data_IF_779682407935
#
_entry.id   IF_779682407935
#
_cell.length_a   1.000
_cell.length_b   1.000
_cell.length_c   1.000
_cell.angle_alpha   90.00
_cell.angle_beta   90.00
_cell.angle_gamma   90.00
#
_symmetry.space_group_name_H-M   'P 1'
#
loop_
_entity.id
_entity.type
_entity.pdbx_description
1 polymer ?
#
# COMPACT_ATOMS: atom_id res chain seq x y z
N UNK A 1 69.77 16.88 -38.35
CA UNK A 1 68.66 16.39 -38.78
C UNK A 1 67.20 16.52 -37.98
N UNK A 2 65.93 16.62 -38.67
CA UNK A 2 64.52 16.89 -37.75
C UNK A 2 63.94 15.59 -36.91
N UNK A 3 63.46 16.16 -36.05
CA UNK A 3 61.85 15.85 -35.19
C UNK A 3 61.63 14.25 -35.74
N UNK A 4 60.69 14.04 -34.46
CA UNK A 4 59.63 13.96 -34.07
C UNK A 4 58.76 13.39 -32.56
N UNK A 5 58.69 14.35 -32.07
CA UNK A 5 57.28 13.89 -30.74
C UNK A 5 56.44 12.16 -31.13
N UNK A 6 56.20 11.49 -30.44
CA UNK A 6 54.93 10.33 -30.11
C UNK A 6 54.29 10.37 -29.01
N UNK A 7 53.50 11.48 -29.06
CA UNK A 7 52.01 10.71 -28.11
C UNK A 7 51.42 10.52 -28.89
N UNK A 8 50.41 9.70 -27.61
CA UNK A 8 49.19 8.97 -28.07
C UNK A 8 49.08 7.55 -27.30
N UNK A 9 48.55 7.57 -25.75
CA UNK A 9 47.92 6.34 -25.52
C UNK A 9 46.83 6.59 -24.27
N UNK A 10 46.15 7.80 -24.79
CA UNK A 10 45.08 7.96 -24.21
C UNK A 10 43.42 8.18 -24.35
N UNK A 11 43.14 7.11 -25.04
CA UNK A 11 41.74 6.68 -26.01
C UNK A 11 41.27 5.62 -25.44
N UNK A 12 41.32 4.17 -24.38
CA UNK A 12 40.42 3.46 -24.38
C UNK A 12 39.66 3.39 -23.11
N UNK A 13 40.34 4.17 -22.19
CA UNK A 13 39.95 4.39 -20.77
C UNK A 13 38.93 5.08 -20.61
N UNK A 14 38.57 5.64 -21.74
CA UNK A 14 37.52 7.26 -21.24
C UNK A 14 36.09 6.85 -21.94
N UNK A 15 36.08 5.56 -23.08
CA UNK A 15 34.65 5.14 -23.85
C UNK A 15 33.90 4.20 -22.92
N UNK A 16 34.83 2.86 -22.04
CA UNK A 16 34.35 2.43 -21.08
C UNK A 16 33.55 3.26 -19.70
N UNK A 17 34.41 4.14 -19.27
CA UNK A 17 33.89 5.05 -17.95
C UNK A 17 32.36 5.59 -18.56
N UNK A 18 32.48 5.94 -19.63
CA UNK A 18 31.32 6.36 -20.57
C UNK A 18 29.66 5.11 -20.49
N UNK A 19 30.01 4.29 -20.50
CA UNK A 19 29.00 3.45 -20.77
C UNK A 19 28.58 2.77 -18.90
N UNK A 20 30.07 2.97 -18.38
CA UNK A 20 29.67 2.65 -16.70
C UNK A 20 28.84 3.67 -15.91
N UNK A 21 28.82 4.80 -16.23
CA UNK A 21 28.16 6.17 -15.70
C UNK A 21 27.14 6.31 -16.34
N UNK A 22 26.46 5.75 -17.34
CA UNK A 22 25.15 5.71 -17.93
C UNK A 22 24.43 4.38 -17.57
N UNK A 23 25.29 3.58 -17.12
CA UNK A 23 24.62 1.99 -16.81
C UNK A 23 23.99 2.39 -15.40
N UNK A 24 25.14 2.95 -14.34
CA UNK A 24 24.88 3.39 -13.34
C UNK A 24 23.31 3.93 -13.30
N UNK A 25 23.37 5.12 -13.99
CA UNK A 25 22.17 6.01 -13.66
C UNK A 25 20.89 5.06 -14.19
N UNK A 26 20.90 3.72 -15.27
CA UNK A 26 19.73 3.38 -15.61
C UNK A 26 19.26 2.14 -14.34
N UNK A 27 20.52 1.49 -13.99
CA UNK A 27 20.10 0.81 -12.49
C UNK A 27 19.80 1.40 -11.09
N UNK A 28 20.45 2.41 -10.65
CA UNK A 28 20.71 3.42 -9.56
C UNK A 28 19.19 4.12 -9.56
N UNK A 29 18.96 4.50 -10.18
CA UNK A 29 18.04 5.51 -11.16
C UNK A 29 16.16 5.01 -10.42
N UNK A 30 15.98 3.92 -10.27
CA UNK A 30 14.71 3.34 -10.31
C UNK A 30 14.23 2.82 -8.65
N UNK A 31 14.79 3.39 -7.57
CA UNK A 31 14.24 3.64 -6.78
C UNK A 31 13.68 4.32 -5.91
N UNK A 32 13.16 5.34 -7.04
CA UNK A 32 11.66 6.25 -6.57
C UNK A 32 10.36 6.10 -7.12
N UNK A 33 10.28 4.91 -7.35
CA UNK A 33 8.64 4.56 -7.81
C UNK A 33 8.05 4.62 -6.45
N UNK A 34 7.42 5.43 -6.77
CA UNK A 34 6.30 5.92 -5.55
C UNK A 34 4.85 4.86 -5.71
N UNK A 35 5.13 3.32 -4.65
CA UNK A 35 4.16 2.62 -5.43
C UNK A 35 2.68 3.65 -5.17
N UNK A 36 1.81 3.33 -5.93
CA UNK A 36 0.45 3.64 -5.99
C UNK A 36 0.17 2.93 -4.81
N UNK A 37 0.01 3.53 -3.93
CA UNK A 37 -0.81 3.04 -2.91
C UNK A 37 -2.44 2.57 -2.93
N UNK A 38 -1.83 0.55 -3.29
CA UNK A 38 -3.38 0.24 -4.03
C UNK A 38 -4.46 0.71 -2.78
N UNK A 39 -5.39 1.41 -3.80
CA UNK A 39 -6.73 1.93 -2.85
C UNK A 39 -7.51 0.83 -2.47
N UNK A 40 -7.51 0.98 -1.24
CA UNK A 40 -8.39 0.38 -0.41
C UNK A 40 -9.83 1.07 -0.88
N UNK A 41 -10.72 0.43 -1.13
CA UNK A 41 -11.82 1.20 -1.51
C UNK A 41 -11.81 2.62 -0.83
N UNK A 42 -11.59 3.40 -0.79
CA UNK A 42 -11.66 4.73 0.10
C UNK A 42 -11.89 5.71 -0.59
N UNK A 43 -12.46 6.91 -0.34
CA UNK A 43 -12.48 8.19 -1.04
C UNK A 43 -12.51 9.19 -0.08
N UNK A 44 -11.81 10.13 -0.14
CA UNK A 44 -11.97 11.05 0.49
C UNK A 44 -12.51 12.21 0.39
N UNK A 45 -13.96 12.80 1.10
CA UNK A 45 -14.64 13.87 0.45
C UNK A 45 -14.83 14.93 1.55
N UNK A 46 -14.51 16.09 1.52
CA UNK A 46 -14.22 17.55 2.37
C UNK A 46 -15.27 18.62 2.03
N UNK A 47 -16.73 19.31 2.65
CA UNK A 47 -17.10 20.09 2.44
C UNK A 47 -15.75 21.17 2.82
N UNK A 48 -15.43 21.90 1.93
CA UNK A 48 -15.00 23.34 2.26
C UNK A 48 -15.63 24.50 1.60
N UNK A 49 -14.78 25.55 2.68
CA UNK A 49 -15.52 26.47 3.16
C UNK A 49 -17.55 26.35 3.82
N UNK A 50 -17.44 25.57 4.22
CA UNK A 50 -18.77 25.36 4.80
C UNK A 50 -19.88 24.94 3.84
N UNK A 51 -19.75 24.41 2.89
CA UNK A 51 -20.48 24.08 1.41
C UNK A 51 -20.83 22.98 1.15
N UNK A 52 -21.85 22.59 0.47
CA UNK A 52 -22.61 21.09 0.17
C UNK A 52 -21.31 20.63 -0.88
N UNK A 53 -20.91 19.13 -0.86
CA UNK A 53 -19.68 19.16 -1.84
C UNK A 53 -20.17 17.64 -2.00
N UNK A 54 -20.52 16.89 -3.48
CA UNK A 54 -20.33 15.51 -3.71
C UNK A 54 -19.31 15.20 -4.14
N UNK A 55 -19.28 13.54 -3.93
CA UNK A 55 -17.74 12.37 -4.58
C UNK A 55 -18.67 11.46 -4.53
N UNK A 56 -18.76 11.02 -5.43
CA UNK A 56 -18.44 9.41 -6.65
C UNK A 56 -18.09 8.52 -5.92
N UNK A 57 -18.57 7.53 -6.21
CA UNK A 57 -18.01 6.50 -5.57
C UNK A 57 -18.27 4.88 -5.35
N UNK A 58 -17.58 3.76 -5.90
CA UNK A 58 -18.35 2.89 -6.22
C UNK A 58 -19.07 1.80 -4.87
N UNK A 59 -18.83 2.21 -4.07
CA UNK A 59 -18.61 1.93 -2.40
C UNK A 59 -20.31 1.47 -2.21
N UNK A 60 -20.98 0.50 -1.64
CA UNK A 60 -21.82 -0.08 -1.46
C UNK A 60 -22.68 0.32 -0.49
N UNK A 61 -21.54 0.39 0.57
CA UNK A 61 -22.14 0.78 2.65
C UNK A 61 -20.86 1.59 3.20
N UNK A 62 -20.67 2.72 2.36
CA UNK A 62 -19.65 3.49 2.81
C UNK A 62 -19.77 4.21 4.46
N UNK A 63 -18.76 4.11 4.97
CA UNK A 63 -18.62 4.54 6.69
C UNK A 63 -17.33 5.24 6.59
N UNK A 64 -17.36 6.38 7.86
CA UNK A 64 -16.06 7.03 7.96
C UNK A 64 -15.23 6.27 8.74
N UNK A 65 -13.83 5.86 7.82
CA UNK A 65 -12.74 5.75 8.18
C UNK A 65 -11.93 6.19 9.24
N UNK A 66 -11.77 7.75 8.94
CA UNK A 66 -10.93 8.49 9.31
C UNK A 66 -11.93 9.78 9.17
N UNK A 67 -11.60 10.99 10.20
CA UNK A 67 -12.31 11.98 10.30
C UNK A 67 -10.96 13.13 10.05
N UNK A 68 -11.82 13.89 9.02
CA UNK A 68 -10.08 15.09 8.80
C UNK A 68 -10.70 16.64 8.98
N UNK A 69 -11.68 16.89 9.21
CA UNK A 69 -12.34 18.01 9.63
C UNK A 69 -12.46 17.97 11.23
N UNK A 70 -12.20 19.35 11.51
CA UNK A 70 -12.22 19.61 13.36
C UNK A 70 -13.94 19.66 13.48
N UNK A 71 -15.06 19.83 12.30
CA UNK A 71 -16.36 19.79 12.84
C UNK A 71 -16.36 18.24 12.40
N UNK A 72 -18.02 17.94 13.23
CA UNK A 72 -18.40 16.89 13.86
C UNK A 72 -18.71 16.05 11.77
N UNK A 73 -18.68 15.10 11.69
CA UNK A 73 -19.37 14.87 10.82
C UNK A 73 -20.55 13.53 11.14
N UNK A 74 -21.96 14.15 11.28
CA UNK A 74 -22.63 13.42 11.42
C UNK A 74 -23.58 12.42 10.42
N UNK A 75 -23.92 11.43 10.31
CA UNK A 75 -24.89 10.95 9.30
C UNK A 75 -26.11 11.35 9.15
N UNK A 76 -26.24 11.88 7.89
CA UNK A 76 -27.85 12.61 7.55
C UNK A 76 -27.76 14.21 7.86
N UNK A 77 -27.48 14.66 8.50
CA UNK A 77 -26.78 15.81 8.97
C UNK A 77 -25.68 16.89 8.08
N UNK A 78 -24.62 16.07 8.80
CA UNK A 78 -22.95 16.61 7.75
C UNK A 78 -22.53 16.58 6.34
N UNK A 79 -22.90 14.76 6.84
CA UNK A 79 -22.66 13.84 5.52
C UNK A 79 -23.81 12.66 5.04
N UNK A 80 -23.84 12.38 4.05
CA UNK A 80 -24.82 11.18 3.82
C UNK A 80 -24.02 10.28 2.16
N UNK A 81 -25.15 9.26 2.31
CA UNK A 81 -24.32 8.74 0.96
C UNK A 81 -26.10 8.53 0.29
N UNK A 82 -26.16 8.71 -1.34
CA UNK A 82 -27.06 8.47 -2.32
C UNK A 82 -27.11 8.39 -3.76
N UNK A 83 -27.42 7.41 -4.36
CA UNK A 83 -27.30 7.80 -5.41
C UNK A 83 -25.21 6.84 -5.99
N UNK A 84 -24.90 6.52 -5.52
CA UNK A 84 -23.43 5.98 -5.37
C UNK A 84 -22.89 7.08 -5.20
N UNK A 85 -22.94 8.00 -4.43
CA UNK A 85 -22.18 9.44 -4.44
C UNK A 85 -22.87 9.97 -2.83
N UNK A 86 -21.25 10.28 -2.29
CA UNK A 86 -21.47 10.59 -1.06
C UNK A 86 -21.28 11.91 -1.03
N UNK A 87 -22.29 12.71 -0.07
CA UNK A 87 -22.24 14.35 -0.05
C UNK A 87 -21.33 14.56 1.23
N UNK A 88 -21.19 15.81 1.56
CA UNK A 88 -20.70 16.53 2.92
C UNK A 88 -21.05 18.16 3.13
N UNK A 89 -21.54 18.29 4.13
CA UNK A 89 -21.51 19.85 3.92
C UNK A 89 -21.47 20.14 5.48
N UNK A 90 -21.59 21.56 5.87
CA UNK A 90 -21.23 22.34 7.04
C UNK A 90 -19.42 21.96 7.60
N UNK A 91 -18.98 22.16 6.95
CA UNK A 91 -17.66 21.72 6.87
C UNK A 91 -17.21 20.17 7.41
N UNK A 92 -18.22 19.30 7.35
CA UNK A 92 -17.54 17.78 7.50
C UNK A 92 -16.29 16.84 6.48
N UNK A 93 -15.35 16.95 6.75
CA UNK A 93 -14.36 16.15 6.06
C UNK A 93 -13.87 15.09 6.35
N UNK A 94 -13.94 14.07 5.55
CA UNK A 94 -13.60 12.68 6.12
C UNK A 94 -13.15 11.82 4.90
N UNK A 95 -12.39 10.64 5.65
CA UNK A 95 -12.16 9.29 4.30
C UNK A 95 -13.30 8.38 4.59
N UNK A 96 -13.89 8.34 3.47
CA UNK A 96 -14.87 7.45 3.69
C UNK A 96 -14.16 5.75 3.14
N UNK A 97 -14.69 4.55 3.55
CA UNK A 97 -14.31 2.91 2.69
C UNK A 97 -15.87 2.32 3.28
N UNK A 98 -15.67 1.40 2.01
CA UNK A 98 -16.83 0.53 2.17
C UNK A 98 -16.80 -0.45 3.92
N UNK A 99 -17.55 -0.72 4.28
CA UNK A 99 -17.12 -1.67 5.69
C UNK A 99 -16.66 -3.33 4.81
N UNK A 100 -17.03 -3.03 3.30
CA UNK A 100 -16.55 -4.63 2.79
C UNK A 100 -15.25 -5.19 3.33
N UNK A 101 -15.73 -6.60 3.91
CA UNK A 101 -14.64 -7.46 4.15
C UNK A 101 -13.64 -8.10 3.00
N UNK A 102 -12.45 -8.09 2.45
CA UNK A 102 -12.06 -8.46 1.86
C UNK A 102 -12.93 -9.86 1.34
N UNK A 103 -13.55 -9.86 0.02
CA UNK A 103 -13.80 -10.97 -0.75
C UNK A 103 -13.50 -12.55 -0.52
N UNK A 104 -11.56 -12.28 -0.27
CA UNK A 104 -11.08 -13.73 0.66
C UNK A 104 -11.62 -14.19 1.39
N UNK A 105 -12.35 -13.88 2.21
CA UNK A 105 -12.79 -14.62 3.47
C UNK A 105 -14.61 -15.50 3.16
N UNK A 106 -14.88 -15.13 2.11
CA UNK A 106 -16.22 -15.79 1.07
C UNK A 106 -15.93 -16.71 0.55
N UNK A 107 -14.47 -16.92 -0.11
CA UNK A 107 -14.42 -18.11 -0.58
C UNK A 107 -14.07 -19.60 0.03
N UNK A 108 -13.95 -19.62 1.50
CA UNK A 108 -13.27 -20.13 2.55
C UNK A 108 -14.74 -20.57 3.38
N UNK A 109 -15.82 -20.03 2.84
CA UNK A 109 -17.64 -20.97 3.26
C UNK A 109 -17.89 -21.87 2.79
N UNK A 110 -16.84 -22.55 1.63
CA UNK A 110 -17.11 -23.74 0.57
C UNK A 110 -16.66 -25.12 1.61
N UNK A 111 -15.82 -24.73 2.80
CA UNK A 111 -15.53 -26.00 3.19
C UNK A 111 -16.93 -26.85 4.23
N UNK A 112 -17.38 -27.77 2.81
CA UNK A 112 -18.46 -28.52 3.94
C UNK A 112 -18.42 -28.87 5.35
N UNK A 113 -18.63 -28.80 6.26
CA UNK A 113 -18.44 -29.54 7.52
C UNK A 113 -18.30 -31.18 7.86
N UNK A 114 -18.80 -31.59 6.98
CA UNK A 114 -18.77 -33.06 6.21
C UNK A 114 -17.36 -33.85 6.26
N UNK A 115 -16.47 -33.05 5.98
CA UNK A 115 -15.59 -33.49 5.62
C UNK A 115 -14.38 -32.83 6.86
N UNK A 116 -14.69 -34.22 8.32
CA UNK A 116 -13.81 -33.94 9.47
C UNK A 116 -12.23 -33.92 8.83
N UNK A 117 -11.23 -33.09 9.26
CA UNK A 117 -9.89 -33.19 8.86
C UNK A 117 -9.45 -34.58 9.60
N UNK A 118 -8.63 -35.52 8.97
CA UNK A 118 -7.87 -36.86 8.98
C UNK A 118 -6.60 -36.86 9.81
N UNK A 119 -6.75 -36.93 10.67
CA UNK A 119 -5.13 -36.96 11.17
C UNK A 119 -3.54 -37.08 10.43
N UNK A 120 -3.94 -37.40 9.37
CA UNK A 120 -2.54 -37.91 8.68
C UNK A 120 -2.26 -36.27 7.22
N UNK A 121 -3.17 -35.51 7.62
CA UNK A 121 -3.10 -33.93 6.55
C UNK A 121 -2.08 -33.23 7.28
N UNK A 122 -0.98 -33.19 6.70
CA UNK A 122 0.66 -32.87 7.32
C UNK A 122 0.55 -31.36 6.53
N UNK A 123 -0.09 -30.25 6.62
CA UNK A 123 -0.59 -29.09 5.54
C UNK A 123 -0.28 -27.72 6.54
N UNK A 124 -0.28 -28.07 8.31
CA UNK A 124 0.45 -27.05 8.95
C UNK A 124 1.91 -26.85 9.50
N UNK A 125 2.85 -25.97 9.25
CA UNK A 125 3.80 -25.67 9.55
C UNK A 125 4.02 -25.53 11.04
N UNK A 126 4.47 -26.22 11.78
CA UNK A 126 4.30 -25.86 13.49
C UNK A 126 5.36 -24.53 13.95
N UNK A 127 5.05 -23.59 13.79
CA UNK A 127 5.85 -22.18 14.35
C UNK A 127 6.61 -22.99 15.67
N UNK A 128 8.07 -22.77 15.40
CA UNK A 128 8.78 -23.10 15.95
C UNK A 128 8.96 -21.84 17.28
N UNK A 129 8.35 -22.07 18.45
CA UNK A 129 8.43 -20.68 19.66
C UNK A 129 9.53 -20.54 20.15
N UNK A 130 10.65 -20.26 19.89
CA UNK A 130 11.82 -19.78 20.06
C UNK A 130 11.63 -19.41 21.55
N UNK A 131 11.28 -19.54 22.70
CA UNK A 131 11.53 -18.52 23.86
C UNK A 131 12.34 -19.88 24.83
N UNK A 132 13.61 -19.13 25.07
CA UNK A 132 15.25 -19.71 25.89
C UNK A 132 14.11 -19.32 27.30
N UNK A 133 14.36 -19.97 28.26
CA UNK A 133 15.09 -19.27 29.82
C UNK A 133 15.98 -20.48 30.13
N UNK A 134 17.40 -19.51 30.44
CA UNK A 134 18.85 -19.87 30.67
C UNK A 134 18.76 -20.72 32.45
N UNK A 135 19.86 -21.33 32.55
CA UNK A 135 20.22 -22.14 34.16
C UNK A 135 19.40 -22.35 35.07
N UNK A 136 19.82 -23.69 35.43
CA UNK A 136 20.42 -24.00 36.97
C UNK A 136 21.12 -24.87 36.69
N UNK A 137 22.72 -25.01 36.80
CA UNK A 137 23.67 -25.60 37.26
C UNK A 137 23.81 -26.28 38.67
N UNK A 138 23.01 -26.87 38.94
CA UNK A 138 23.61 -27.81 40.72
C UNK A 138 24.19 -29.16 39.76
N UNK A 139 25.09 -29.10 41.36
CA UNK A 139 26.70 -29.71 41.55
C UNK A 139 26.28 -31.35 41.08
#
# INVERSE_FOLDING_TARGET
MMHHNGRLESSRRGKMYRYILAFAIALGGAQFISEPAQAQNAVKCESRKFKYRECDTDMRRPRITRQLSRSPCIAGDTWGFQRGTIWVDRGCGAVFADSGRPRWRERDRGWDDRYAPRADDEYYPRRRRSDGVELELDF
#
